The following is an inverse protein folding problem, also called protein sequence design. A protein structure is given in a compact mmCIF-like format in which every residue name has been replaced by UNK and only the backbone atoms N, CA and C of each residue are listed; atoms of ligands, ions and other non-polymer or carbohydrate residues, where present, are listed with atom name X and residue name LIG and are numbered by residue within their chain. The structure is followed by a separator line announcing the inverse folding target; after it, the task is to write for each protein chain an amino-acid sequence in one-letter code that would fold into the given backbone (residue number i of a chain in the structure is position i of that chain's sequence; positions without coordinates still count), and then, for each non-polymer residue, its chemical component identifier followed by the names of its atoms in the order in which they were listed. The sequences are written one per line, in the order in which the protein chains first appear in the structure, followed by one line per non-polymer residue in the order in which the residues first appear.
data_IF_863946079204
#
_entry.id   IF_863946079204
#
_cell.length_a   1.000
_cell.length_b   1.000
_cell.length_c   1.000
_cell.angle_alpha   90.00
_cell.angle_beta   90.00
_cell.angle_gamma   90.00
#
_symmetry.space_group_name_H-M   'P 1'
#
loop_
_entity.id
_entity.type
_entity.pdbx_description
1 polymer ?
#
# COMPACT_ATOMS: atom_id res chain seq x y z
N UNK A 1 9.97 -4.34 24.93
CA UNK A 1 9.55 -5.18 25.63
C UNK A 1 8.12 -5.64 24.77
N UNK A 2 8.14 -6.56 24.44
CA UNK A 2 6.79 -7.28 23.72
C UNK A 2 5.72 -7.49 25.04
N UNK A 3 4.88 -6.66 25.21
CA UNK A 3 3.30 -7.20 25.76
C UNK A 3 2.78 -8.30 25.43
N UNK A 4 3.01 -9.28 25.49
CA UNK A 4 2.16 -10.56 25.62
C UNK A 4 0.80 -10.84 25.95
N UNK A 5 0.22 -9.84 26.29
CA UNK A 5 -0.84 -9.79 26.36
C UNK A 5 -1.67 -8.91 25.66
N UNK A 6 -0.93 -8.22 24.68
CA UNK A 6 -1.92 -7.36 23.92
C UNK A 6 -1.55 -8.33 22.59
N UNK A 7 -1.06 -9.39 22.24
CA UNK A 7 -0.89 -10.26 20.80
C UNK A 7 -2.06 -10.67 20.75
N UNK A 8 -3.33 -11.20 21.75
CA UNK A 8 -4.47 -11.93 21.56
C UNK A 8 -5.43 -10.34 20.98
N UNK A 9 -5.39 -9.39 21.27
CA UNK A 9 -6.29 -7.98 21.07
C UNK A 9 -5.42 -7.79 19.27
N UNK A 10 -4.15 -7.83 18.77
CA UNK A 10 -3.89 -7.64 17.78
C UNK A 10 -3.76 -8.60 16.75
N UNK A 11 -3.97 -9.84 16.83
CA UNK A 11 -4.36 -10.97 16.12
C UNK A 11 -6.14 -10.83 16.00
N UNK A 12 -7.00 -10.47 16.55
CA UNK A 12 -8.08 -10.01 17.00
C UNK A 12 -8.69 -8.85 15.66
N UNK A 13 -7.66 -7.83 15.88
CA UNK A 13 -7.81 -6.94 14.85
C UNK A 13 -7.43 -6.88 13.83
N UNK A 14 -6.26 -7.52 13.21
CA UNK A 14 -5.48 -8.14 12.18
C UNK A 14 -6.90 -8.99 11.77
N UNK A 15 -7.19 -9.87 11.71
CA UNK A 15 -8.21 -11.31 11.74
C UNK A 15 -9.95 -9.97 11.26
N UNK A 16 -10.15 -8.98 11.93
CA UNK A 16 -11.11 -8.46 11.46
C UNK A 16 -10.96 -7.87 10.12
N UNK A 17 -9.93 -6.96 10.51
CA UNK A 17 -9.23 -5.92 9.23
C UNK A 17 -9.04 -6.83 8.05
N UNK A 18 -8.65 -8.35 8.08
CA UNK A 18 -8.58 -8.97 7.20
C UNK A 18 -9.81 -9.41 6.46
N UNK A 19 -11.34 -9.62 7.82
CA UNK A 19 -12.35 -10.28 6.73
C UNK A 19 -13.44 -8.88 6.60
N UNK A 20 -12.99 -7.69 6.95
CA UNK A 20 -13.40 -6.82 6.31
C UNK A 20 -12.93 -6.08 4.79
N UNK A 21 -12.14 -6.50 4.32
CA UNK A 21 -11.15 -6.07 3.45
C UNK A 21 -11.41 -7.00 2.66
N UNK A 22 -11.95 -8.40 2.67
CA UNK A 22 -12.39 -9.40 1.91
C UNK A 22 -14.02 -9.02 1.99
N UNK A 23 -14.62 -9.06 2.62
CA UNK A 23 -15.79 -8.61 2.67
C UNK A 23 -16.51 -7.71 2.02
N UNK A 24 -15.93 -6.23 1.92
CA UNK A 24 -15.79 -5.28 1.65
C UNK A 24 -15.82 -4.94 -0.38
N UNK A 25 -14.68 -5.71 -0.55
CA UNK A 25 -13.57 -5.79 -2.00
C UNK A 25 -14.65 -6.97 -3.03
N UNK A 26 -15.95 -7.13 -3.38
CA UNK A 26 -16.18 -7.78 -4.08
C UNK A 26 -16.95 -7.19 -5.19
N UNK A 27 -15.63 -7.27 -6.54
CA UNK A 27 -16.16 -6.58 -7.87
C UNK A 27 -15.89 -7.90 -8.42
N UNK A 28 -16.77 -8.97 -8.52
CA UNK A 28 -16.94 -10.16 -9.23
C UNK A 28 -17.36 -9.51 -10.90
N UNK A 29 -16.92 -8.65 -11.66
CA UNK A 29 -16.79 -9.15 -13.04
C UNK A 29 -15.81 -9.79 -13.14
N UNK A 30 -15.84 -11.44 -13.75
CA UNK A 30 -15.23 -12.08 -13.82
C UNK A 30 -13.50 -12.19 -14.71
N UNK A 31 -13.58 -11.17 -14.93
CA UNK A 31 -12.26 -10.50 -15.50
C UNK A 31 -10.87 -9.99 -14.54
N UNK A 32 -11.63 -9.17 -13.27
CA UNK A 32 -10.52 -8.22 -12.83
C UNK A 32 -10.59 -8.96 -11.12
N UNK A 33 -11.88 -9.97 -10.65
CA UNK A 33 -11.49 -10.43 -9.49
C UNK A 33 -10.42 -10.79 -9.26
N UNK A 34 -9.80 -12.17 -10.27
CA UNK A 34 -8.47 -12.67 -10.01
C UNK A 34 -7.49 -12.28 -9.84
N UNK A 35 -7.22 -11.07 -10.69
CA UNK A 35 -5.97 -10.74 -10.48
C UNK A 35 -5.91 -9.69 -9.19
N UNK A 36 -6.95 -9.50 -8.85
CA UNK A 36 -6.92 -8.39 -7.59
C UNK A 36 -6.64 -9.49 -6.49
N UNK A 37 -7.46 -10.58 -6.35
CA UNK A 37 -6.99 -12.21 -5.35
C UNK A 37 -5.48 -12.22 -5.26
N UNK A 38 -4.96 -12.64 -6.54
CA UNK A 38 -3.58 -12.80 -6.76
C UNK A 38 -2.74 -11.66 -5.81
N UNK A 39 -3.40 -10.25 -6.30
CA UNK A 39 -2.41 -9.01 -5.70
C UNK A 39 -1.91 -9.00 -4.38
N UNK A 40 -3.57 -9.37 -3.54
CA UNK A 40 -3.77 -9.08 -2.32
C UNK A 40 -3.18 -10.46 -1.30
N UNK A 41 -3.21 -11.91 -2.30
CA UNK A 41 -2.51 -13.14 -1.58
C UNK A 41 -0.97 -12.96 -1.97
N UNK A 42 -0.60 -12.47 -2.79
CA UNK A 42 1.15 -12.23 -3.43
C UNK A 42 1.63 -10.97 -1.87
N UNK A 43 0.54 -9.96 -1.85
CA UNK A 43 1.16 -8.86 -0.49
C UNK A 43 1.22 -10.05 0.47
N UNK A 44 0.21 -10.29 0.65
CA UNK A 44 0.04 -11.56 2.43
C UNK A 44 1.28 -12.30 2.52
N UNK A 45 1.29 -12.84 1.66
CA UNK A 45 2.91 -14.29 1.12
C UNK A 45 4.10 -13.24 1.54
N UNK A 46 3.98 -11.93 0.77
CA UNK A 46 5.32 -11.36 1.04
C UNK A 46 5.77 -10.59 2.13
N UNK A 47 4.54 -9.88 3.11
CA UNK A 47 4.16 -9.33 4.56
C UNK A 47 4.74 -10.95 5.78
N UNK A 48 4.49 -12.16 4.93
CA UNK A 48 4.63 -13.14 5.88
C UNK A 48 6.08 -13.65 6.11
N UNK A 49 6.73 -13.86 4.97
CA UNK A 49 7.79 -13.95 4.80
C UNK A 49 8.61 -12.78 5.11
N UNK A 50 8.85 -11.80 5.34
CA UNK A 50 8.99 -10.47 6.36
C UNK A 50 8.97 -10.49 7.33
N UNK A 51 7.79 -10.91 7.84
CA UNK A 51 7.62 -11.00 9.39
C UNK A 51 8.35 -12.26 9.94
N UNK A 52 8.65 -12.96 8.83
CA UNK A 52 9.02 -14.23 9.33
C UNK A 52 10.79 -13.81 9.63
N UNK A 53 11.33 -13.41 8.62
CA UNK A 53 12.70 -13.08 9.03
C UNK A 53 12.88 -12.04 9.60
N UNK A 54 12.47 -11.20 10.06
CA UNK A 54 12.21 -10.18 11.17
C UNK A 54 12.05 -11.12 12.26
N UNK A 55 11.38 -11.59 12.86
CA UNK A 55 11.34 -13.08 13.91
C UNK A 55 12.26 -13.34 14.26
N UNK A 56 13.25 -14.54 13.18
CA UNK A 56 14.10 -15.16 13.00
C UNK A 56 15.20 -13.81 13.92
N UNK A 57 15.91 -12.78 13.13
CA UNK A 57 16.35 -11.73 13.92
C UNK A 57 16.01 -11.39 15.25
N UNK A 58 14.79 -11.15 15.50
CA UNK A 58 14.64 -11.02 17.07
C UNK A 58 15.02 -12.34 18.12
N UNK A 59 14.68 -13.21 17.40
CA UNK A 59 15.05 -14.80 18.35
C UNK A 59 16.25 -15.04 17.99
N UNK A 60 17.31 -14.83 17.69
CA UNK A 60 18.49 -14.87 17.30
C UNK A 60 18.34 -16.52 16.24
N UNK A 61 17.72 -16.83 15.46
CA UNK A 61 17.55 -18.01 14.63
C UNK A 61 18.59 -17.76 13.47
N UNK A 62 18.82 -18.75 12.80
CA UNK A 62 19.48 -18.97 12.15
C UNK A 62 18.54 -18.02 10.47
N UNK A 63 19.57 -17.64 9.70
CA UNK A 63 19.11 -16.98 8.14
C UNK A 63 18.33 -17.98 7.52
N UNK A 64 17.66 -17.30 6.16
CA UNK A 64 16.58 -18.55 5.51
C UNK A 64 17.93 -18.45 4.29
N UNK A 65 17.69 -19.42 3.78
CA UNK A 65 18.20 -19.80 2.57
C UNK A 65 18.15 -18.90 1.67
N UNK A 66 16.91 -18.34 1.20
CA UNK A 66 15.36 -17.93 0.25
C UNK A 66 16.09 -16.21 -0.04
N UNK A 67 17.51 -15.97 0.71
CA UNK A 67 17.60 -14.80 -0.55
C UNK A 67 19.46 -14.99 -0.64
N UNK A 68 19.74 -16.67 -0.54
CA UNK A 68 21.27 -16.86 -0.58
C UNK A 68 21.64 -16.90 -2.59
N UNK A 69 20.37 -17.06 -3.22
CA UNK A 69 20.94 -17.15 -4.77
C UNK A 69 20.29 -15.86 -5.45
N UNK A 70 20.42 -15.53 -6.41
CA UNK A 70 20.48 -14.00 -7.24
C UNK A 70 18.86 -13.92 -7.89
N UNK A 71 18.10 -15.98 -8.03
CA UNK A 71 17.58 -16.32 -8.35
C UNK A 71 16.11 -16.98 -7.19
N UNK A 72 16.69 -16.26 -6.06
CA UNK A 72 15.94 -16.54 -4.97
C UNK A 72 14.36 -16.16 -4.82
N UNK A 73 13.42 -17.32 -4.66
CA UNK A 73 12.01 -16.24 -4.92
C UNK A 73 12.16 -15.28 -4.37
N UNK A 74 12.65 -15.01 -2.97
CA UNK A 74 12.53 -13.61 -2.03
C UNK A 74 13.00 -12.48 -2.57
N UNK A 75 14.06 -12.55 -3.48
CA UNK A 75 14.97 -11.73 -4.08
C UNK A 75 13.44 -11.08 -5.26
N UNK A 76 13.18 -11.93 -5.76
CA UNK A 76 12.30 -11.55 -7.14
C UNK A 76 11.13 -11.07 -6.69
N UNK A 77 10.40 -11.60 -5.79
CA UNK A 77 9.50 -10.73 -5.25
C UNK A 77 9.91 -9.38 -4.55
N UNK A 78 10.89 -9.39 -4.26
CA UNK A 78 11.12 -7.95 -2.94
C UNK A 78 11.29 -6.76 -4.17
N UNK A 79 11.85 -7.47 -5.25
CA UNK A 79 12.11 -6.34 -6.03
C UNK A 79 10.94 -5.83 -7.10
N UNK A 80 9.96 -7.28 -7.44
CA UNK A 80 8.59 -6.69 -8.08
C UNK A 80 7.92 -5.70 -7.53
N UNK A 81 7.99 -6.28 -6.13
CA UNK A 81 7.03 -5.20 -5.00
C UNK A 81 8.04 -3.68 -4.70
N UNK A 82 9.26 -3.68 -5.21
CA UNK A 82 9.79 -2.48 -4.57
C UNK A 82 9.12 -1.43 -6.45
N UNK A 83 9.23 -2.30 -6.97
CA UNK A 83 8.54 -1.83 -8.78
C UNK A 83 7.45 -1.31 -8.13
N UNK A 84 5.99 -1.88 -8.22
CA UNK A 84 5.02 -1.74 -7.78
C UNK A 84 4.87 -0.51 -6.97
N UNK A 85 5.78 -0.52 -6.13
CA UNK A 85 5.44 0.47 -4.87
C UNK A 85 5.86 1.70 -5.43
N UNK A 86 7.12 1.68 -6.30
CA UNK A 86 7.47 2.99 -7.09
C UNK A 86 6.24 3.35 -8.55
N UNK A 87 5.75 2.44 -8.43
CA UNK A 87 4.65 3.34 -9.79
C UNK A 87 3.48 3.72 -8.88
N UNK A 88 3.20 3.06 -8.12
CA UNK A 88 1.91 3.80 -6.93
C UNK A 88 2.40 5.10 -6.39
N UNK A 89 3.93 5.27 -6.15
CA UNK A 89 4.26 6.51 -5.82
C UNK A 89 4.56 7.53 -6.46
N UNK A 90 4.90 7.23 -7.37
CA UNK A 90 5.18 8.03 -8.78
C UNK A 90 3.23 8.67 -9.23
N UNK A 91 2.56 7.64 -9.24
CA UNK A 91 1.25 8.54 -9.71
C UNK A 91 0.91 8.79 -8.50
N UNK A 92 0.59 8.50 -7.02
CA UNK A 92 0.46 9.34 -6.14
C UNK A 92 1.03 10.74 -6.45
N UNK A 93 2.02 11.18 -6.58
CA UNK A 93 3.08 12.52 -6.64
C UNK A 93 2.33 12.97 -8.00
N UNK A 94 2.20 12.49 -8.81
CA UNK A 94 1.92 12.98 -9.89
C UNK A 94 0.31 13.85 -9.85
N UNK A 95 -0.47 13.07 -9.17
CA UNK A 95 -1.88 13.17 -9.05
C UNK A 95 -1.97 14.73 -7.73
N UNK A 96 -1.43 14.57 -6.75
CA UNK A 96 -1.09 15.76 -5.89
C UNK A 96 -0.89 17.19 -6.83
N UNK A 97 0.44 16.95 -7.36
CA UNK A 97 0.69 18.11 -8.23
C UNK A 97 -0.70 18.47 -9.02
N UNK A 98 -1.07 17.56 -10.13
CA UNK A 98 -2.19 18.06 -10.58
C UNK A 98 -3.57 18.59 -9.82
N UNK A 99 -3.56 18.13 -8.49
CA UNK A 99 -4.74 18.78 -8.02
C UNK A 99 -4.08 20.28 -7.53
N UNK A 100 -2.66 20.38 -7.01
CA UNK A 100 -2.53 21.33 -6.40
C UNK A 100 -2.71 22.59 -7.75
N UNK A 101 -2.53 22.22 -8.84
CA UNK A 101 -2.27 23.33 -9.85
C UNK A 101 -4.05 23.16 -10.25
N UNK A 102 -4.77 22.70 -10.35
CA UNK A 102 -6.37 22.92 -10.08
C UNK A 102 -6.57 23.76 -9.58
N UNK A 103 -6.41 23.36 -7.82
CA UNK A 103 -6.51 24.49 -6.62
C UNK A 103 -5.95 26.16 -7.14
N UNK A 104 -4.94 26.48 -7.92
CA UNK A 104 -4.30 27.37 -8.35
C UNK A 104 -4.72 28.47 -9.01
N UNK A 105 -5.36 27.50 -10.10
CA UNK A 105 -6.34 27.95 -11.51
C UNK A 105 -7.90 28.89 -10.55
N UNK A 106 -8.27 27.85 -9.77
CA UNK A 106 -9.63 28.07 -9.56
C UNK A 106 -9.00 29.50 -8.15
N UNK A 107 -7.89 29.86 -7.81
CA UNK A 107 -7.83 30.76 -6.91
C UNK A 107 -7.31 32.00 -7.78
N UNK A 108 -7.02 31.93 -8.71
CA UNK A 108 -6.98 33.20 -9.81
C UNK A 108 -8.14 33.26 -10.56
N UNK A 109 -8.81 32.67 -10.63
CA UNK A 109 -10.17 32.78 -11.78
C UNK A 109 -10.99 33.39 -10.34
N UNK A 110 -11.33 32.94 -9.18
CA UNK A 110 -11.85 33.99 -7.85
C UNK A 110 -11.19 35.52 -7.87
N UNK A 111 -9.58 35.49 -7.78
CA UNK A 111 -9.26 36.42 -7.82
C UNK A 111 -10.10 37.46 -9.21
N UNK A 112 -9.88 37.17 -10.44
CA UNK A 112 -9.63 38.15 -11.11
C UNK A 112 -11.53 38.36 -11.16
N UNK A 113 -12.80 37.40 -11.34
CA UNK A 113 -13.84 37.92 -10.60
C UNK A 113 -14.29 38.97 -9.47
N UNK A 114 -13.42 39.53 -8.83
CA UNK A 114 -13.76 40.25 -7.58
C UNK A 114 -13.52 41.59 -8.07
N UNK A 115 -12.71 41.63 -9.48
CA UNK A 115 -12.01 42.71 -9.88
C UNK A 115 -12.53 43.73 -10.88
N UNK A 116 -14.84 44.55 -10.70
CA UNK A 116 -14.97 45.02 -11.67
C UNK A 116 -16.18 45.74 -10.55
N UNK A 117 -16.63 46.87 -9.63
CA UNK A 117 -17.49 47.81 -9.44
C UNK A 117 -17.90 48.82 -10.84
N UNK A 118 -18.58 48.20 -12.00
CA UNK A 118 -18.86 49.25 -12.41
C UNK A 118 -19.89 50.38 -11.80
N UNK A 119 -18.70 51.37 -12.18
CA UNK A 119 -19.18 53.10 -11.24
C UNK A 119 -20.06 53.48 -12.73
N UNK A 120 -21.08 53.94 -12.93
CA UNK A 120 -22.13 54.96 -12.86
C UNK A 120 -22.08 55.19 -14.69
#
# INVERSE_FOLDING_TARGET
MFRLSQMPVLQQEAKQSIESAFGNDNPYDGSTGLSEINKHSSRLGLRAIRLSRELRQICSMPHDDLSAHHWSAWRMLSIARARSINAELRYARSHHKYHASLRLMESVDSLESTGLPDKE
#
